data_IF_689393362541
#
_entry.id   IF_689393362541
#
_cell.length_a   1.000
_cell.length_b   1.000
_cell.length_c   1.000
_cell.angle_alpha   90.00
_cell.angle_beta   90.00
_cell.angle_gamma   90.00
#
_symmetry.space_group_name_H-M   'P 1'
#
loop_
_entity.id
_entity.type
_entity.pdbx_description
1 polymer ?
#
# COMPACT_ATOMS: atom_id res chain seq x y z
N UNK A 1 27.60 -4.70 17.44
CA UNK A 1 28.02 -3.92 16.52
C UNK A 1 27.81 -3.53 15.37
N UNK A 2 26.91 -2.70 14.97
CA UNK A 2 26.92 -2.05 13.66
C UNK A 2 27.93 -1.48 13.08
N UNK A 3 29.19 -1.91 11.93
CA UNK A 3 29.99 -1.36 11.35
C UNK A 3 29.60 -0.36 10.60
N UNK A 4 30.17 0.84 10.56
CA UNK A 4 30.02 2.09 9.67
C UNK A 4 29.43 2.07 8.38
N UNK A 5 27.92 2.50 8.01
CA UNK A 5 27.70 3.07 7.31
C UNK A 5 28.74 3.84 6.51
N UNK A 6 29.57 3.28 5.64
CA UNK A 6 30.80 3.73 4.38
C UNK A 6 29.74 4.71 3.73
N UNK A 7 30.35 5.50 3.16
CA UNK A 7 29.56 6.73 2.20
C UNK A 7 28.77 6.31 0.70
N UNK A 8 27.36 5.84 1.33
CA UNK A 8 26.58 6.57 0.27
C UNK A 8 25.99 7.48 0.09
N UNK A 9 26.49 7.96 -1.71
CA UNK A 9 25.60 9.37 -1.69
C UNK A 9 24.86 9.55 -1.59
N UNK A 10 24.29 11.26 -1.28
CA UNK A 10 23.36 11.58 -0.96
C UNK A 10 22.06 11.39 -1.95
N UNK A 11 22.44 11.33 -2.97
CA UNK A 11 21.61 10.73 -4.10
C UNK A 11 20.89 9.41 -4.11
N UNK A 12 21.78 8.75 -3.06
CA UNK A 12 20.81 7.20 -3.37
C UNK A 12 20.94 6.65 -2.34
N UNK A 13 21.13 7.09 -1.10
CA UNK A 13 20.56 6.85 0.06
C UNK A 13 19.39 7.63 1.12
N UNK A 14 18.09 6.66 1.00
CA UNK A 14 17.30 7.33 1.63
C UNK A 14 17.61 7.77 2.94
N UNK A 15 16.93 9.21 3.63
CA UNK A 15 17.34 9.12 4.76
C UNK A 15 16.36 8.37 5.73
N UNK A 16 16.50 7.91 6.47
CA UNK A 16 16.27 6.87 7.89
C UNK A 16 15.65 7.83 9.16
N UNK A 17 15.00 7.89 9.61
CA UNK A 17 13.71 8.85 10.53
C UNK A 17 14.09 7.86 11.78
N UNK A 18 14.41 7.85 12.79
CA UNK A 18 14.23 6.87 14.19
C UNK A 18 13.49 7.38 14.79
N UNK A 19 12.63 6.80 15.31
CA UNK A 19 11.62 7.23 16.42
C UNK A 19 11.75 6.23 17.20
N UNK A 20 11.35 6.53 18.84
CA UNK A 20 11.31 5.36 20.27
C UNK A 20 9.56 5.33 20.36
N UNK A 21 9.17 4.23 20.14
CA UNK A 21 7.81 4.33 20.32
C UNK A 21 7.57 3.20 21.66
N UNK A 22 5.97 3.66 22.64
CA UNK A 22 5.51 2.92 23.13
C UNK A 22 4.92 1.17 22.39
N UNK A 23 4.84 0.14 23.14
CA UNK A 23 4.71 -1.10 22.66
C UNK A 23 3.23 -1.10 21.62
N UNK A 24 2.78 -0.47 21.49
CA UNK A 24 1.46 -0.11 20.39
C UNK A 24 1.50 0.87 19.72
N UNK A 25 2.98 1.35 19.33
CA UNK A 25 3.15 2.49 18.07
C UNK A 25 2.80 3.65 18.44
N UNK A 26 1.57 4.06 19.36
CA UNK A 26 0.64 4.85 19.26
C UNK A 26 1.46 6.69 19.71
N UNK A 27 2.30 6.42 20.57
CA UNK A 27 3.26 7.40 21.32
C UNK A 27 4.88 7.57 21.05
N UNK A 28 5.12 7.98 19.84
CA UNK A 28 6.38 7.81 19.06
C UNK A 28 7.23 9.19 19.29
N UNK A 29 8.20 9.30 19.31
CA UNK A 29 9.83 10.57 20.08
C UNK A 29 10.41 10.25 18.60
N UNK A 30 10.71 11.40 18.00
CA UNK A 30 12.07 11.32 16.88
C UNK A 30 12.74 11.40 17.81
N UNK A 31 13.77 10.33 17.63
CA UNK A 31 15.28 10.51 18.10
C UNK A 31 16.17 11.12 17.27
N UNK A 32 17.41 11.41 17.38
CA UNK A 32 18.57 11.67 16.36
C UNK A 32 19.21 10.57 16.38
N UNK A 33 19.80 10.07 15.09
CA UNK A 33 20.84 9.18 14.79
C UNK A 33 21.60 8.69 16.13
N UNK A 34 22.22 9.96 16.45
CA UNK A 34 23.51 9.90 17.68
C UNK A 34 22.95 9.94 19.28
N UNK A 35 21.30 9.65 18.65
CA UNK A 35 20.62 9.93 20.21
C UNK A 35 21.08 8.43 21.49
N UNK A 36 21.85 8.79 22.49
CA UNK A 36 22.04 7.60 23.23
C UNK A 36 21.17 7.00 24.00
N UNK A 37 19.79 7.36 24.04
CA UNK A 37 18.63 6.47 23.83
C UNK A 37 18.75 4.97 23.18
N UNK A 38 19.15 5.16 21.88
CA UNK A 38 19.34 4.36 20.63
C UNK A 38 20.69 3.17 21.10
N UNK A 39 21.45 3.65 22.05
CA UNK A 39 22.58 3.00 22.31
C UNK A 39 22.19 1.76 23.58
N UNK A 40 22.35 0.34 23.10
CA UNK A 40 22.16 -0.65 23.91
C UNK A 40 23.28 -1.10 25.16
N UNK A 41 23.46 -1.13 25.86
CA UNK A 41 24.37 -1.31 26.93
C UNK A 41 24.17 -2.31 27.87
N UNK A 42 24.85 -3.60 28.26
CA UNK A 42 25.06 -4.42 28.48
C UNK A 42 26.07 -4.32 29.81
N UNK A 43 25.20 -4.53 31.31
CA UNK A 43 26.64 -4.41 32.31
C UNK A 43 26.23 -5.97 32.97
N UNK A 44 27.59 -6.58 32.91
CA UNK A 44 27.13 -7.47 34.36
C UNK A 44 27.68 -7.54 35.64
N UNK A 45 27.52 -7.43 36.80
CA UNK A 45 27.19 -7.27 37.81
C UNK A 45 27.60 -8.43 38.41
N UNK A 46 28.62 -8.97 38.79
CA UNK A 46 29.65 -9.93 39.21
C UNK A 46 29.01 -9.92 40.83
N UNK A 47 29.01 -9.50 41.61
CA UNK A 47 28.51 -9.85 42.89
C UNK A 47 26.84 -10.50 43.19
N UNK A 48 26.05 -9.79 42.36
CA UNK A 48 25.07 -10.36 42.36
C UNK A 48 24.48 -11.54 41.35
N UNK A 49 25.98 -11.70 40.43
CA UNK A 49 26.00 -12.69 39.28
C UNK A 49 24.38 -12.23 38.42
N UNK A 50 24.07 -11.14 38.21
CA UNK A 50 22.96 -10.61 36.97
C UNK A 50 23.44 -9.30 35.75
N UNK A 51 23.03 -9.99 34.80
CA UNK A 51 23.25 -9.16 33.30
C UNK A 51 22.09 -8.34 33.24
N UNK A 52 22.56 -7.11 33.27
CA UNK A 52 21.46 -5.41 33.01
C UNK A 52 21.40 -5.31 31.71
N UNK A 53 20.70 -4.97 30.74
CA UNK A 53 21.21 -4.83 29.43
C UNK A 53 19.63 -3.75 29.44
N UNK A 54 20.52 -2.15 29.08
CA UNK A 54 19.35 -1.43 28.75
C UNK A 54 18.64 -1.28 27.55
N UNK A 55 18.08 -0.18 27.12
CA UNK A 55 17.24 -0.06 25.72
C UNK A 55 17.39 -1.50 24.35
N UNK A 56 17.04 -2.65 24.58
CA UNK A 56 17.29 -3.33 23.88
C UNK A 56 15.86 -3.08 23.20
N UNK A 57 15.99 -3.74 22.12
CA UNK A 57 14.77 -3.92 20.59
C UNK A 57 14.31 -4.44 20.66
N UNK A 58 12.95 -4.27 20.97
CA UNK A 58 11.84 -5.50 20.79
C UNK A 58 10.75 -5.98 19.67
N UNK A 59 10.80 -4.67 19.67
CA UNK A 59 10.03 -4.80 18.46
C UNK A 59 10.51 -3.28 17.58
N UNK A 60 11.00 -3.46 15.93
CA UNK A 60 11.01 -3.08 15.01
C UNK A 60 10.07 -2.97 13.79
N UNK A 61 9.83 -1.77 13.67
CA UNK A 61 8.69 -1.39 12.56
C UNK A 61 9.03 -0.15 11.66
N UNK A 62 9.39 -0.86 10.27
CA UNK A 62 9.72 -0.15 8.96
C UNK A 62 8.66 0.74 8.38
N UNK A 63 8.54 1.69 8.34
CA UNK A 63 7.78 2.46 7.04
C UNK A 63 8.26 3.15 6.08
N UNK A 64 8.36 2.16 5.03
CA UNK A 64 9.01 3.14 3.81
C UNK A 64 8.16 4.00 2.91
N UNK A 65 7.70 5.16 3.09
CA UNK A 65 7.21 6.13 2.17
C UNK A 65 7.74 6.29 0.69
N UNK A 66 7.32 5.93 -0.44
CA UNK A 66 7.36 6.34 -1.42
C UNK A 66 6.11 7.05 -2.52
N UNK A 67 6.72 7.57 -3.35
CA UNK A 67 6.31 8.31 -4.65
C UNK A 67 6.43 7.37 -5.48
N UNK A 68 5.94 6.70 -6.35
CA UNK A 68 5.74 5.02 -7.14
C UNK A 68 5.86 6.14 -8.77
N UNK A 69 6.32 7.51 -8.90
CA UNK A 69 7.19 7.70 -9.89
C UNK A 69 8.17 8.12 -9.54
N UNK A 70 8.32 8.35 -8.38
CA UNK A 70 9.55 9.08 -7.61
C UNK A 70 10.63 8.13 -7.18
N UNK A 71 10.39 7.00 -7.37
CA UNK A 71 10.91 6.00 -6.06
C UNK A 71 10.53 6.36 -4.48
N UNK A 72 11.39 5.81 -3.61
CA UNK A 72 11.53 6.50 -2.42
C UNK A 72 11.74 7.77 -2.14
N UNK A 73 11.11 8.30 -1.05
CA UNK A 73 11.26 9.26 -0.25
C UNK A 73 11.86 9.43 0.91
N UNK A 74 11.12 8.54 2.11
CA UNK A 74 11.94 8.24 3.26
C UNK A 74 11.35 6.91 3.90
N UNK A 75 12.16 6.60 4.83
CA UNK A 75 11.96 5.78 5.73
C UNK A 75 11.91 6.14 7.35
N UNK A 76 10.75 5.90 7.84
CA UNK A 76 10.83 6.08 9.46
C UNK A 76 11.13 4.20 9.90
N UNK A 77 11.78 4.47 11.20
CA UNK A 77 11.99 3.29 11.56
C UNK A 77 11.13 3.81 13.69
N UNK A 78 10.19 2.97 14.00
CA UNK A 78 9.84 2.70 14.86
C UNK A 78 10.19 1.59 15.89
N UNK A 79 11.13 2.41 16.75
CA UNK A 79 11.85 1.30 17.55
C UNK A 79 10.75 0.94 19.56
N UNK A 80 10.36 -0.40 19.78
CA UNK A 80 10.17 -0.38 21.15
C UNK A 80 11.38 -0.77 21.60
N UNK A 81 11.80 -0.32 22.88
CA UNK A 81 12.86 -0.70 23.78
C UNK A 81 12.75 -1.08 24.93
N UNK A 82 13.27 -2.29 25.66
CA UNK A 82 12.85 -2.75 26.71
C UNK A 82 14.43 -3.14 27.58
N UNK A 83 14.32 -2.54 28.70
CA UNK A 83 15.07 -2.97 29.64
C UNK A 83 15.01 -4.60 30.08
N UNK A 84 16.20 -5.67 30.27
CA UNK A 84 16.13 -6.93 31.08
C UNK A 84 17.05 -6.64 32.02
N UNK A 85 16.81 -7.88 33.10
CA UNK A 85 17.88 -8.51 34.14
C UNK A 85 17.71 -9.58 34.11
N UNK A 86 18.48 -10.68 33.90
CA UNK A 86 18.50 -12.13 34.40
C UNK A 86 20.08 -12.29 34.77
N UNK A 87 19.93 -13.64 35.14
CA UNK A 87 20.94 -14.29 36.12
C UNK A 87 21.76 -15.17 35.48
N UNK A 88 23.26 -14.69 35.60
CA UNK A 88 24.28 -15.52 34.32
C UNK A 88 24.15 -17.11 34.63
N UNK A 89 24.57 -17.60 33.70
CA UNK A 89 24.26 -19.18 34.20
C UNK A 89 23.29 -20.06 34.13
N UNK A 90 21.98 -19.16 34.05
CA UNK A 90 20.45 -19.83 33.95
C UNK A 90 20.51 -20.77 32.45
N UNK A 91 19.72 -21.68 32.56
CA UNK A 91 19.54 -22.37 30.81
C UNK A 91 18.69 -21.59 30.10
N UNK A 92 18.59 -21.32 28.64
CA UNK A 92 18.22 -20.75 28.00
C UNK A 92 17.12 -19.32 28.17
N UNK A 93 18.29 -17.93 28.44
CA UNK A 93 17.66 -16.49 27.83
C UNK A 93 17.30 -16.09 26.96
N UNK A 94 16.22 -16.22 26.03
CA UNK A 94 15.56 -16.32 24.82
C UNK A 94 15.37 -14.48 24.87
N UNK A 95 15.92 -13.89 23.86
CA UNK A 95 14.86 -12.46 23.67
C UNK A 95 14.19 -12.38 22.33
N UNK A 96 13.14 -12.76 22.32
CA UNK A 96 12.23 -12.29 20.80
C UNK A 96 12.23 -10.85 20.57
N UNK A 97 12.62 -11.26 19.12
CA UNK A 97 12.17 -9.47 18.17
C UNK A 97 11.21 -9.74 17.09
N UNK A 98 10.38 -8.62 17.17
CA UNK A 98 8.87 -8.65 16.43
C UNK A 98 9.98 -7.84 14.97
N UNK A 99 9.77 -7.97 14.37
CA UNK A 99 9.91 -7.04 12.96
C UNK A 99 8.96 -7.34 11.85
N UNK A 100 8.29 -5.80 11.32
CA UNK A 100 7.43 -5.77 10.47
C UNK A 100 7.46 -4.25 9.69
N UNK A 101 7.20 -4.39 8.22
CA UNK A 101 7.55 -3.62 7.47
C UNK A 101 6.08 -3.08 6.55
N UNK A 102 5.95 -1.97 6.55
CA UNK A 102 5.13 -1.51 5.69
C UNK A 102 5.81 -0.69 4.33
N UNK A 103 4.74 -0.39 4.03
CA UNK A 103 4.98 0.41 2.20
C UNK A 103 3.82 1.47 2.05
N UNK A 104 3.87 2.73 2.11
CA UNK A 104 3.27 3.61 2.17
C UNK A 104 3.23 5.11 1.09
N UNK A 105 2.12 5.26 -0.03
CA UNK A 105 2.45 5.83 -0.85
C UNK A 105 2.14 7.23 -0.27
N UNK A 106 3.05 8.30 -0.24
CA UNK A 106 2.92 9.71 0.04
C UNK A 106 1.85 10.04 -0.60
N UNK A 107 1.36 10.93 -0.15
CA UNK A 107 0.10 11.99 -0.64
C UNK A 107 -0.94 10.98 -1.19
N UNK A 108 -1.31 9.32 -0.57
CA UNK A 108 -2.41 8.71 -1.39
C UNK A 108 -3.04 8.36 -0.27
N UNK A 109 -4.65 7.96 0.06
CA UNK A 109 -5.24 7.37 1.16
C UNK A 109 -4.98 6.19 1.15
N UNK A 110 -5.24 5.76 2.80
CA UNK A 110 -4.78 4.26 3.73
C UNK A 110 -5.59 3.11 2.76
N UNK A 111 -6.86 3.76 2.05
CA UNK A 111 -8.24 2.78 1.86
C UNK A 111 -7.94 1.77 1.35
N UNK A 112 -6.93 1.42 0.26
CA UNK A 112 -6.56 0.32 -0.84
C UNK A 112 -5.15 -0.14 -1.00
N UNK A 113 -4.51 0.74 0.42
CA UNK A 113 -2.90 0.25 0.41
C UNK A 113 -2.15 -1.06 0.65
N UNK A 114 -3.10 -1.88 1.02
CA UNK A 114 -3.33 -3.36 1.46
C UNK A 114 -3.55 -4.27 0.08
N UNK A 115 -4.45 -3.80 -0.35
CA UNK A 115 -5.05 -4.16 -1.95
C UNK A 115 -4.00 -4.07 -3.38
N UNK A 116 -2.96 -3.26 -2.70
CA UNK A 116 -1.99 -2.98 -3.92
C UNK A 116 -0.86 -4.02 -3.34
N UNK A 117 0.32 -4.47 -5.13
CA UNK A 117 0.68 -5.14 -4.73
C UNK A 117 1.83 -4.34 -4.09
N UNK A 118 2.61 -5.15 -3.17
CA UNK A 118 3.60 -3.73 -2.65
C UNK A 118 5.26 -4.37 -2.56
N UNK A 119 5.35 -4.91 -3.50
CA UNK A 119 6.30 -5.51 -4.53
C UNK A 119 6.87 -4.73 -5.77
N UNK A 120 7.77 -3.84 -6.70
CA UNK A 120 7.74 -3.92 -7.75
C UNK A 120 7.11 -5.09 -8.76
N UNK A 121 6.08 -4.69 -9.09
CA UNK A 121 5.60 -5.85 -9.97
C UNK A 121 3.93 -6.27 -9.19
N UNK A 122 2.92 -7.18 -9.85
CA UNK A 122 2.03 -7.76 -9.36
C UNK A 122 1.96 -8.84 -8.58
N UNK A 123 1.61 -8.89 -7.24
CA UNK A 123 1.08 -10.51 -6.68
C UNK A 123 0.03 -10.82 -7.21
N UNK A 124 0.55 -12.25 -7.62
CA UNK A 124 -1.01 -12.80 -7.57
C UNK A 124 -2.29 -13.13 -7.05
N UNK A 125 -3.26 -13.33 -7.55
CA UNK A 125 -4.36 -12.84 -6.48
C UNK A 125 -4.62 -11.32 -5.75
N UNK A 126 -4.02 -10.39 -6.15
CA UNK A 126 -4.36 -8.71 -5.82
C UNK A 126 -5.01 -8.18 -7.22
N UNK A 127 -5.87 -7.28 -6.75
CA UNK A 127 -6.73 -6.57 -7.99
C UNK A 127 -5.77 -5.90 -8.86
N UNK A 128 -5.88 -6.33 -10.41
CA UNK A 128 -5.22 -5.22 -11.46
C UNK A 128 -5.51 -4.08 -10.72
N UNK A 129 -4.64 -3.14 -10.73
CA UNK A 129 -4.57 -1.49 -10.38
C UNK A 129 -4.60 -0.95 -12.08
N UNK A 130 -5.57 0.24 -11.58
CA UNK A 130 -5.78 1.34 -13.30
C UNK A 130 -5.27 2.44 -12.48
N UNK A 131 -5.33 3.43 -14.03
CA UNK A 131 -5.23 4.84 -13.72
C UNK A 131 -5.66 5.45 -15.19
N UNK A 132 -5.99 6.58 -15.25
CA UNK A 132 -5.98 7.63 -16.19
C UNK A 132 -4.70 8.06 -16.45
N UNK A 133 -4.80 7.92 -18.13
CA UNK A 133 -3.59 8.71 -18.34
C UNK A 133 -4.16 10.13 -18.91
N UNK A 134 -3.18 11.59 -17.82
CA UNK A 134 -3.98 12.82 -18.03
C UNK A 134 -2.70 13.80 -18.18
N UNK A 135 -2.87 14.45 -19.41
CA UNK A 135 -2.16 15.57 -20.00
C UNK A 135 -2.18 16.57 -18.70
N UNK A 136 -0.80 16.47 -18.17
CA UNK A 136 -0.91 18.20 -16.79
C UNK A 136 -0.10 19.03 -17.46
N UNK A 137 0.04 18.88 -18.46
CA UNK A 137 1.16 20.01 -19.44
C UNK A 137 0.60 20.99 -20.85
N UNK A 138 0.44 21.91 -21.23
CA UNK A 138 -0.06 22.75 -21.61
C UNK A 138 -0.31 22.32 -23.02
N UNK A 139 -1.17 22.90 -24.52
CA UNK A 139 -1.49 22.35 -25.49
C UNK A 139 0.13 22.24 -26.53
N UNK A 140 1.17 22.88 -26.09
CA UNK A 140 2.55 22.67 -26.92
C UNK A 140 3.22 22.33 -26.02
N UNK A 141 3.31 21.85 -24.57
CA UNK A 141 3.89 21.11 -23.86
C UNK A 141 3.21 19.77 -23.55
N UNK A 142 2.49 18.69 -24.09
CA UNK A 142 1.83 17.28 -23.86
C UNK A 142 3.29 16.87 -22.42
N UNK A 143 2.59 16.89 -20.93
CA UNK A 143 2.82 16.23 -19.91
C UNK A 143 2.27 15.10 -19.57
N UNK A 144 2.61 13.51 -19.95
CA UNK A 144 1.12 12.45 -19.44
C UNK A 144 1.55 12.23 -18.02
N UNK A 145 0.75 12.08 -17.04
CA UNK A 145 0.71 11.48 -16.10
C UNK A 145 -0.14 10.35 -15.59
N UNK A 146 -0.07 9.40 -15.24
CA UNK A 146 -1.02 8.47 -14.56
C UNK A 146 -2.36 9.29 -13.59
N UNK A 147 -2.90 9.12 -13.65
CA UNK A 147 -3.99 9.48 -12.01
C UNK A 147 -4.88 8.46 -11.91
N UNK A 148 -4.80 8.41 -10.51
CA UNK A 148 -5.02 7.50 -9.76
C UNK A 148 -6.50 8.18 -8.50
N UNK A 149 -7.65 7.18 -8.62
CA UNK A 149 -9.08 7.97 -8.04
C UNK A 149 -8.84 7.20 -6.47
N UNK A 150 -8.05 7.03 -5.74
CA UNK A 150 -7.96 6.38 -4.61
C UNK A 150 -9.61 6.61 -3.31
N UNK A 151 -10.04 7.28 -3.74
CA UNK A 151 -11.56 7.34 -2.84
C UNK A 151 -12.41 5.97 -3.53
N UNK A 152 -12.40 5.77 -5.32
CA UNK A 152 -13.11 4.91 -5.81
C UNK A 152 -12.66 3.61 -5.75
N UNK A 153 -13.22 2.60 -5.92
CA UNK A 153 -12.58 1.44 -5.88
C UNK A 153 -12.68 1.08 -7.58
N UNK A 154 -13.38 1.03 -8.12
CA UNK A 154 -14.00 1.29 -9.39
C UNK A 154 -13.34 1.73 -10.52
N UNK A 155 -12.78 3.08 -10.28
CA UNK A 155 -11.86 4.21 -10.56
C UNK A 155 -10.40 3.28 -10.29
N UNK A 156 -9.72 2.74 -9.11
CA UNK A 156 -8.54 2.39 -8.89
C UNK A 156 -8.19 0.95 -9.28
N UNK A 157 -9.93 0.01 -9.96
CA UNK A 157 -9.38 -0.87 -10.28
C UNK A 157 -9.75 -1.78 -11.23
N UNK A 158 -9.53 -2.33 -12.08
CA UNK A 158 -9.95 -3.75 -13.02
C UNK A 158 -11.37 -4.04 -12.15
N UNK A 159 -12.65 -3.41 -12.94
CA UNK A 159 -13.68 -4.36 -11.87
C UNK A 159 -14.48 -4.56 -13.01
N UNK A 160 -15.42 -5.98 -12.94
CA UNK A 160 -16.30 -6.21 -13.97
C UNK A 160 -17.90 -6.23 -12.87
N UNK A 161 -18.83 -6.35 -13.42
CA UNK A 161 -20.32 -6.08 -12.74
C UNK A 161 -20.29 -7.47 -12.49
N UNK A 162 -20.88 -7.43 -10.92
CA UNK A 162 -21.01 -8.51 -10.10
C UNK A 162 -22.46 -9.31 -10.70
N UNK A 163 -22.46 -10.81 -10.27
CA UNK A 163 -23.98 -11.68 -10.67
C UNK A 163 -24.50 -11.86 -9.43
N UNK A 164 -25.65 -11.08 -9.50
CA UNK A 164 -26.15 -11.08 -8.44
C UNK A 164 -28.01 -11.93 -8.82
N UNK A 165 -28.19 -12.89 -8.54
CA UNK A 165 -29.43 -14.39 -9.12
C UNK A 165 -29.63 -14.15 -10.72
N UNK A 166 -28.52 -13.69 -11.11
CA UNK A 166 -28.25 -13.57 -12.71
C UNK A 166 -28.06 -12.69 -13.43
N UNK A 167 -28.10 -11.51 -12.56
CA UNK A 167 -28.67 -10.11 -12.80
C UNK A 167 -27.14 -9.70 -13.26
N UNK A 168 -26.44 -8.82 -14.10
CA UNK A 168 -25.45 -7.80 -13.61
C UNK A 168 -26.00 -6.76 -13.25
N UNK A 169 -25.18 -6.80 -11.92
CA UNK A 169 -25.03 -5.40 -10.54
C UNK A 169 -23.87 -4.62 -10.89
N UNK A 170 -24.15 -3.51 -10.73
CA UNK A 170 -23.85 -2.44 -10.32
C UNK A 170 -23.75 -1.54 -9.38
N UNK A 171 -23.08 -1.90 -8.24
CA UNK A 171 -23.30 -1.24 -7.01
C UNK A 171 -21.55 -0.95 -6.38
N UNK A 172 -21.79 0.26 -5.95
CA UNK A 172 -20.21 1.06 -5.51
C UNK A 172 -19.48 -0.26 -4.55
N UNK A 173 -20.28 -1.07 -4.07
CA UNK A 173 -19.89 -2.23 -2.76
C UNK A 173 -20.06 -4.01 -3.43
N UNK A 174 -20.59 -3.80 -4.70
CA UNK A 174 -20.79 -4.99 -5.20
C UNK A 174 -19.98 -5.17 -6.82
N UNK A 175 -18.72 -5.17 -6.96
CA UNK A 175 -18.12 -5.10 -8.01
C UNK A 175 -16.79 -6.36 -7.70
N UNK A 176 -16.79 -7.22 -8.86
CA UNK A 176 -16.02 -8.18 -9.27
C UNK A 176 -14.54 -7.71 -9.56
N UNK A 177 -13.61 -7.89 -8.99
CA UNK A 177 -11.96 -7.22 -9.19
C UNK A 177 -11.61 -8.08 -10.67
N UNK A 178 -10.92 -7.75 -11.27
CA UNK A 178 -9.87 -8.64 -12.07
C UNK A 178 -8.82 -8.69 -10.67
N UNK A 179 -8.38 -10.19 -10.45
CA UNK A 179 -6.94 -10.22 -9.83
C UNK A 179 -6.04 -10.61 -10.90
N UNK A 180 -4.68 -10.91 -10.57
CA UNK A 180 -3.58 -10.36 -11.33
C UNK A 180 -3.12 -12.30 -11.34
N UNK A 181 -3.25 -12.84 -12.26
CA UNK A 181 -2.36 -14.73 -12.10
C UNK A 181 -4.00 -14.77 -12.39
N UNK A 182 -5.05 -14.91 -12.45
CA UNK A 182 -6.52 -15.46 -12.49
C UNK A 182 -6.90 -15.14 -13.92
N UNK A 183 -7.36 -16.07 -14.48
CA UNK A 183 -8.50 -15.64 -15.56
C UNK A 183 -9.78 -15.76 -14.95
N UNK A 184 -10.85 -14.26 -15.18
CA UNK A 184 -11.77 -14.48 -15.32
C UNK A 184 -12.83 -14.40 -15.97
N UNK A 185 -13.69 -15.44 -15.69
CA UNK A 185 -15.17 -15.41 -17.16
C UNK A 185 -16.46 -15.49 -15.89
N UNK A 186 -16.76 -14.47 -16.69
CA UNK A 186 -18.18 -14.18 -15.22
C UNK A 186 -19.25 -14.02 -16.40
N UNK A 187 -20.61 -14.46 -16.30
CA UNK A 187 -21.71 -14.14 -17.20
C UNK A 187 -22.86 -13.60 -15.96
N UNK A 188 -23.08 -12.81 -16.91
CA UNK A 188 -24.53 -11.69 -15.93
C UNK A 188 -25.62 -11.89 -17.00
N UNK A 189 -26.91 -11.63 -16.70
CA UNK A 189 -27.93 -11.04 -17.65
C UNK A 189 -28.06 -9.43 -17.38
N UNK A 190 -27.97 -8.49 -18.77
CA UNK A 190 -28.45 -7.43 -18.17
C UNK A 190 -29.71 -6.83 -19.09
N UNK A 191 -30.40 -6.30 -18.42
CA UNK A 191 -31.96 -5.78 -18.91
C UNK A 191 -31.57 -4.54 -18.66
N UNK A 192 -32.06 -4.00 -20.09
CA UNK A 192 -31.72 -2.46 -20.00
C UNK A 192 -32.83 -2.37 -21.07
N UNK A 193 -33.62 -0.97 -20.69
CA UNK A 193 -34.77 0.00 -21.67
C UNK A 193 -34.22 0.48 -23.30
N UNK A 194 -33.40 0.35 -23.69
CA UNK A 194 -32.23 1.04 -24.62
C UNK A 194 -33.50 1.35 -25.73
N UNK A 195 -34.24 0.08 -25.72
CA UNK A 195 -35.16 -0.43 -26.96
C UNK A 195 -36.43 0.75 -26.64
N UNK A 196 -36.09 2.08 -27.23
CA UNK A 196 -37.35 2.77 -27.12
C UNK A 196 -38.27 3.36 -28.78
N UNK A 197 -38.47 2.25 -29.89
CA UNK A 197 -39.21 2.81 -30.95
C UNK A 197 -39.33 4.08 -31.38
N UNK A 198 -40.11 4.74 -30.48
CA UNK A 198 -40.14 6.29 -30.49
C UNK A 198 -38.98 7.01 -30.67
N UNK A 199 -37.60 6.90 -30.00
CA UNK A 199 -36.64 7.20 -29.74
C UNK A 199 -35.31 7.33 -30.63
N UNK A 200 -35.30 6.01 -31.35
CA UNK A 200 -34.30 6.35 -32.36
C UNK A 200 -34.81 5.82 -34.00
N UNK A 201 -34.00 6.57 -34.50
CA UNK A 201 -34.79 6.56 -35.67
C UNK A 201 -33.71 6.06 -37.09
N UNK A 202 -32.90 5.43 -36.26
CA UNK A 202 -31.60 4.29 -37.13
C UNK A 202 -31.13 3.14 -36.52
N UNK A 203 -31.22 2.30 -36.98
CA UNK A 203 -30.20 0.94 -36.63
C UNK A 203 -28.91 1.32 -36.18
N UNK A 204 -27.92 2.05 -36.82
CA UNK A 204 -26.90 2.52 -36.18
C UNK A 204 -26.54 3.10 -34.94
N UNK A 205 -27.52 4.05 -34.64
CA UNK A 205 -28.11 4.30 -33.35
C UNK A 205 -28.27 3.58 -31.92
N UNK A 206 -29.23 2.72 -31.98
CA UNK A 206 -29.45 1.63 -31.28
C UNK A 206 -28.38 0.53 -31.29
N UNK A 207 -27.35 0.14 -32.03
CA UNK A 207 -26.00 -0.92 -31.98
C UNK A 207 -25.52 0.39 -31.16
N UNK A 208 -25.34 1.72 -31.41
CA UNK A 208 -23.92 2.82 -30.36
C UNK A 208 -24.40 2.90 -29.30
N UNK A 209 -26.28 2.97 -28.63
CA UNK A 209 -26.37 2.84 -27.40
C UNK A 209 -26.25 1.23 -26.44
N UNK A 210 -26.70 0.36 -27.05
CA UNK A 210 -26.47 -0.80 -26.32
C UNK A 210 -24.29 -1.00 -26.59
N UNK A 211 -23.78 -0.63 -27.21
CA UNK A 211 -22.54 -0.54 -27.12
C UNK A 211 -22.01 0.11 -25.63
N UNK A 212 -22.42 1.42 -25.83
CA UNK A 212 -22.11 2.54 -24.75
C UNK A 212 -22.78 1.43 -23.54
N UNK A 213 -23.81 1.16 -23.27
CA UNK A 213 -24.63 0.86 -21.97
C UNK A 213 -23.74 -0.58 -21.35
N UNK A 214 -23.42 -1.33 -22.24
CA UNK A 214 -22.51 -2.53 -22.22
C UNK A 214 -20.85 -1.86 -21.64
N UNK A 215 -20.58 -0.71 -21.94
CA UNK A 215 -19.38 -0.59 -22.09
C UNK A 215 -19.44 0.65 -20.65
N UNK A 216 -20.10 1.36 -20.10
CA UNK A 216 -21.05 1.16 -18.93
C UNK A 216 -21.02 0.41 -17.57
N UNK A 217 -20.89 -0.58 -18.07
CA UNK A 217 -21.05 -2.08 -17.17
C UNK A 217 -19.47 -2.26 -16.73
N UNK A 218 -18.50 -1.83 -17.58
CA UNK A 218 -17.26 -2.05 -17.71
C UNK A 218 -16.72 -1.46 -16.90
N UNK A 219 -16.90 -0.38 -16.14
CA UNK A 219 -16.73 0.52 -15.53
C UNK A 219 -15.50 1.56 -16.11
N UNK A 220 -16.16 1.14 -17.44
CA UNK A 220 -14.90 2.39 -18.75
C UNK A 220 -15.65 3.53 -19.12
N UNK A 221 -16.92 4.38 -18.33
CA UNK A 221 -17.51 4.81 -18.21
C UNK A 221 -16.29 6.22 -18.00
N UNK A 222 -15.06 6.32 -18.33
CA UNK A 222 -13.95 7.31 -17.89
C UNK A 222 -14.27 8.23 -19.01
N UNK A 223 -14.92 9.25 -18.70
CA UNK A 223 -15.75 10.21 -19.43
C UNK A 223 -14.10 10.90 -19.94
N UNK A 224 -14.90 11.26 -21.03
CA UNK A 224 -13.84 12.95 -22.04
C UNK A 224 -13.13 13.69 -20.54
#
# INVERSE_FOLDING_TARGET
>A
MFNYFQDCPKNVCLPIYPNICSDDFNNCKNVSQNDTRLKVTCNYDIRNNVNDCKNLVTKLHYNFYHNGTKGYNRVETLAVLANISYEFGMQDFEVHQEYSINFWWINQTRNFSKMLSGNPGYLIGKPILTGNLVNVGNKTNVVLKIERFSESYVRSFITLPDNVNGNCVLKNETYLSVDFGYNLLTKCRFNSTIFNRKKYLNGTEVCRNIQRAILKLWGGNRGK
#
